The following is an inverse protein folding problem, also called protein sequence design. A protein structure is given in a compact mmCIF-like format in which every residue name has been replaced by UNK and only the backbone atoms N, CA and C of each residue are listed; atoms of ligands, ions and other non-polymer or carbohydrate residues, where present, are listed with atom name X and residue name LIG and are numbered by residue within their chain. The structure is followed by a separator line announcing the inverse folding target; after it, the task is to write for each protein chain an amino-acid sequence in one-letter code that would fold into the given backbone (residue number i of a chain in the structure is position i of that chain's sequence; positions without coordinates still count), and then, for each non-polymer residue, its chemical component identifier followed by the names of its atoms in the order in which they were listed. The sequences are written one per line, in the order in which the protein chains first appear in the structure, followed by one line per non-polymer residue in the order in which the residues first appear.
data_IF_469906776078
#
_entry.id   IF_469906776078
#
_cell.length_a   1.000
_cell.length_b   1.000
_cell.length_c   1.000
_cell.angle_alpha   90.00
_cell.angle_beta   90.00
_cell.angle_gamma   90.00
#
_symmetry.space_group_name_H-M   'P 1'
#
loop_
_entity.id
_entity.type
_entity.pdbx_description
1 polymer ?
#
# COMPACT_ATOMS: atom_id res chain seq x y z
N UNK A 1 -19.03 -13.25 -26.31
CA UNK A 1 -18.05 -12.87 -25.45
C UNK A 1 -17.24 -11.80 -24.99
N UNK A 2 -17.12 -11.83 -23.77
CA UNK A 2 -15.98 -10.59 -22.88
C UNK A 2 -15.07 -11.73 -22.93
N UNK A 3 -14.20 -11.15 -23.15
CA UNK A 3 -12.64 -11.69 -22.52
C UNK A 3 -12.51 -11.18 -21.00
N UNK A 4 -12.40 -11.82 -20.47
CA UNK A 4 -12.33 -11.87 -19.06
C UNK A 4 -11.02 -11.66 -18.57
N UNK A 5 -10.55 -10.47 -19.16
CA UNK A 5 -9.11 -10.24 -18.80
C UNK A 5 -8.69 -10.94 -17.31
N UNK A 6 -7.78 -11.81 -17.35
CA UNK A 6 -7.45 -12.55 -15.88
C UNK A 6 -6.82 -11.42 -15.40
N UNK A 7 -6.87 -10.39 -15.07
CA UNK A 7 -6.39 -9.25 -14.35
C UNK A 7 -5.28 -10.11 -13.24
N UNK A 8 -4.10 -10.91 -13.08
CA UNK A 8 -3.82 -11.24 -11.87
C UNK A 8 -3.40 -9.82 -11.33
N UNK A 9 -4.49 -9.60 -10.17
CA UNK A 9 -4.35 -8.65 -9.07
C UNK A 9 -3.54 -9.16 -8.17
N UNK A 10 -2.45 -8.16 -8.09
CA UNK A 10 -1.21 -8.23 -7.01
C UNK A 10 -2.15 -8.82 -5.44
N UNK A 11 -1.19 -9.36 -4.46
CA UNK A 11 -1.72 -9.52 -3.13
C UNK A 11 -1.79 -8.45 -2.37
N UNK A 12 -1.17 -7.28 -3.22
CA UNK A 12 -1.12 -5.79 -2.66
C UNK A 12 -2.94 -5.52 -2.92
N UNK A 13 -2.99 -5.66 -4.01
CA UNK A 13 -4.43 -4.94 -5.05
C UNK A 13 -5.13 -5.97 -4.46
N UNK A 14 -5.33 -6.91 -4.01
CA UNK A 14 -6.24 -8.00 -3.37
C UNK A 14 -6.84 -7.43 -1.93
N UNK A 15 -5.39 -7.85 -1.17
CA UNK A 15 -5.64 -7.11 0.15
C UNK A 15 -6.71 -5.71 0.41
N UNK A 16 -5.45 -4.48 -0.17
CA UNK A 16 -6.32 -3.71 0.15
C UNK A 16 -7.56 -3.43 -0.48
N UNK A 17 -7.76 -3.93 -1.05
CA UNK A 17 -9.29 -3.68 -2.01
C UNK A 17 -10.55 -4.39 -1.00
N UNK A 18 -10.19 -5.76 -0.74
CA UNK A 18 -11.08 -6.80 0.26
C UNK A 18 -12.32 -6.07 1.07
N UNK A 19 -12.84 -4.74 1.40
CA UNK A 19 -13.02 -4.37 2.16
C UNK A 19 -14.13 -2.72 1.69
N UNK A 20 -13.31 -2.49 0.68
CA UNK A 20 -13.96 -1.51 -0.34
C UNK A 20 -14.65 -1.41 -1.53
N UNK A 21 -15.30 -0.38 -1.83
CA UNK A 21 -16.19 -0.41 -3.10
C UNK A 21 -15.55 0.00 -4.19
N UNK A 22 -14.53 1.28 -4.00
CA UNK A 22 -14.20 1.88 -4.96
C UNK A 22 -12.42 1.07 -4.81
N UNK A 23 -11.97 0.88 -5.99
CA UNK A 23 -10.76 0.37 -6.29
C UNK A 23 -9.69 1.27 -6.62
N UNK A 24 -8.24 0.84 -5.78
CA UNK A 24 -7.42 1.43 -5.87
C UNK A 24 -6.14 0.09 -6.34
N UNK A 25 -6.19 0.96 -7.88
CA UNK A 25 -4.82 0.41 -8.53
C UNK A 25 -3.44 0.56 -7.74
N UNK A 26 -2.34 -0.90 -7.76
CA UNK A 26 -1.52 -0.90 -7.12
C UNK A 26 -0.58 0.13 -7.18
N UNK A 27 -0.18 0.77 -8.90
CA UNK A 27 0.37 1.95 -9.40
C UNK A 27 -0.18 3.33 -8.92
N UNK A 28 -1.05 3.08 -8.63
CA UNK A 28 -1.87 4.42 -7.99
C UNK A 28 -1.52 4.84 -6.14
N UNK A 29 -1.56 3.63 -5.80
CA UNK A 29 -0.95 3.47 -4.62
C UNK A 29 0.39 3.86 -4.14
N UNK A 30 1.63 3.34 -5.34
CA UNK A 30 2.71 3.28 -5.42
C UNK A 30 3.15 4.99 -5.73
N UNK A 31 2.13 6.03 -6.11
CA UNK A 31 2.18 7.48 -6.76
C UNK A 31 1.72 8.09 -5.46
N UNK A 32 0.95 7.27 -4.47
CA UNK A 32 0.44 8.72 -3.49
C UNK A 32 1.86 8.38 -2.48
N UNK A 33 2.39 7.28 -2.52
CA UNK A 33 3.73 7.28 -1.44
C UNK A 33 5.01 7.83 -1.91
N UNK A 34 5.01 7.56 -3.69
CA UNK A 34 6.17 8.74 -3.92
C UNK A 34 5.76 10.29 -3.58
N UNK A 35 4.94 10.28 -4.37
CA UNK A 35 4.21 11.96 -3.82
C UNK A 35 3.52 12.11 -3.05
N UNK A 36 3.65 12.01 -1.80
CA UNK A 36 3.34 11.86 -0.14
C UNK A 36 1.95 12.69 -0.26
N UNK A 37 1.20 11.46 -0.92
CA UNK A 37 -0.17 12.59 -0.91
C UNK A 37 -1.00 11.45 -0.08
N UNK A 38 -2.16 12.06 0.18
CA UNK A 38 -3.05 10.95 1.07
C UNK A 38 -4.60 11.34 0.96
N UNK A 39 -5.27 11.22 -0.47
CA UNK A 39 -6.34 10.85 -0.16
C UNK A 39 -7.05 10.33 0.09
N UNK A 40 -8.38 11.39 1.32
CA UNK A 40 -9.27 10.47 1.97
C UNK A 40 -10.22 9.23 1.06
N UNK A 41 -10.36 9.36 -0.15
CA UNK A 41 -11.39 8.52 -0.84
C UNK A 41 -10.66 7.07 -0.87
N UNK A 42 -9.49 7.05 -0.86
CA UNK A 42 -8.63 5.92 -0.17
C UNK A 42 -8.16 5.28 1.15
N UNK A 43 -8.60 6.37 2.18
CA UNK A 43 -8.20 6.20 3.51
C UNK A 43 -8.05 4.86 4.25
N UNK A 44 -8.98 4.12 3.69
CA UNK A 44 -9.18 2.88 3.80
C UNK A 44 -8.01 1.30 3.54
N UNK A 45 -8.25 1.72 2.54
CA UNK A 45 -7.09 0.77 1.37
C UNK A 45 -5.63 1.53 1.72
N UNK A 46 -5.12 2.58 1.77
CA UNK A 46 -3.67 3.17 2.66
C UNK A 46 -3.87 2.06 3.51
N UNK A 47 -4.61 2.75 4.68
CA UNK A 47 -4.82 1.97 6.35
C UNK A 47 -4.43 0.14 5.93
N UNK A 48 -5.08 -0.30 4.98
CA UNK A 48 -5.02 -1.90 5.04
C UNK A 48 -3.42 -2.04 4.58
N UNK A 49 -3.13 -1.35 3.62
CA UNK A 49 -1.32 -1.58 2.81
C UNK A 49 -0.62 -1.66 4.57
N UNK A 50 -0.61 -0.95 5.09
CA UNK A 50 0.43 -1.16 6.47
C UNK A 50 -0.01 -1.67 7.78
N UNK A 51 -1.40 -2.10 7.77
CA UNK A 51 -1.72 -3.11 8.64
C UNK A 51 -1.74 -4.58 8.42
N UNK A 52 -2.40 -5.42 6.92
CA UNK A 52 -2.83 -6.01 6.81
C UNK A 52 -2.11 -6.54 5.21
N UNK A 53 -1.33 -5.79 4.82
CA UNK A 53 -0.24 -6.44 3.89
C UNK A 53 0.97 -7.01 4.51
N UNK A 54 1.40 -7.78 3.73
CA UNK A 54 2.54 -8.48 4.80
C UNK A 54 3.89 -8.49 4.15
N UNK A 55 4.65 -7.85 5.25
CA UNK A 55 5.93 -7.45 5.23
C UNK A 55 6.72 -7.73 4.04
N UNK A 56 6.98 -8.93 3.64
CA UNK A 56 7.36 -9.77 2.71
C UNK A 56 6.86 -9.12 1.48
N UNK A 57 5.40 -9.17 0.96
CA UNK A 57 4.82 -8.57 0.05
C UNK A 57 5.30 -6.75 0.14
N UNK A 58 4.93 -6.12 1.39
CA UNK A 58 5.71 -4.72 1.32
C UNK A 58 6.80 -4.15 0.02
N UNK A 59 7.69 -5.14 0.65
CA UNK A 59 8.94 -5.16 0.21
C UNK A 59 9.10 -5.44 -0.82
N UNK A 60 8.84 -6.39 -1.65
CA UNK A 60 8.41 -6.78 -3.41
C UNK A 60 7.37 -5.67 -3.83
N UNK A 61 6.45 -4.61 -3.54
CA UNK A 61 5.58 -3.39 -3.95
C UNK A 61 6.80 -2.86 -4.38
N UNK A 62 7.37 -2.43 -3.02
CA UNK A 62 8.58 -1.35 -3.06
C UNK A 62 9.96 -1.56 -4.08
N UNK A 63 10.46 -2.84 -4.01
CA UNK A 63 11.28 -2.98 -5.14
C UNK A 63 10.31 -2.81 -6.26
N UNK A 64 9.21 -3.33 -6.81
CA UNK A 64 8.62 -3.47 -8.21
C UNK A 64 8.48 -1.73 -8.46
N UNK A 65 7.72 -1.37 -8.02
CA UNK A 65 7.54 0.58 -7.74
C UNK A 65 9.00 1.32 -7.98
N UNK A 66 9.84 1.16 -7.94
CA UNK A 66 11.06 1.56 -7.22
C UNK A 66 11.13 2.57 -6.17
N UNK A 67 10.22 2.31 -4.98
CA UNK A 67 9.60 3.35 -3.81
C UNK A 67 11.45 2.79 -2.67
N UNK A 68 11.63 3.69 -2.25
CA UNK A 68 12.59 3.23 -1.70
C UNK A 68 12.25 3.60 0.07
N UNK A 69 12.64 2.46 1.05
CA UNK A 69 12.07 2.55 2.55
C UNK A 69 12.32 4.02 3.37
N UNK A 70 12.98 4.90 2.96
CA UNK A 70 13.00 6.18 3.45
C UNK A 70 11.49 6.91 2.74
N UNK A 71 11.23 6.93 1.29
CA UNK A 71 9.85 6.91 0.95
C UNK A 71 8.77 6.73 1.47
N UNK A 72 8.67 5.50 1.66
CA UNK A 72 8.03 4.72 2.85
C UNK A 72 7.65 4.72 3.76
N UNK A 73 8.59 5.19 4.96
CA UNK A 73 9.09 5.89 6.36
C UNK A 73 8.20 6.66 6.25
N UNK A 74 8.91 8.18 5.45
CA UNK A 74 8.08 9.01 5.31
C UNK A 74 6.79 9.44 5.63
N UNK A 75 5.69 8.32 3.99
CA UNK A 75 4.93 8.73 4.31
C UNK A 75 4.33 7.97 5.33
N UNK A 76 4.13 6.55 6.24
CA UNK A 76 3.97 6.35 7.24
C UNK A 76 3.81 6.72 8.68
N UNK A 77 4.90 7.49 8.72
CA UNK A 77 5.24 8.73 9.87
C UNK A 77 4.13 9.30 9.76
N UNK A 78 3.59 10.19 8.53
CA UNK A 78 2.82 11.24 8.56
C UNK A 78 1.93 11.16 8.66
N UNK A 79 0.46 9.80 8.02
CA UNK A 79 -0.21 9.71 8.10
C UNK A 79 -0.78 8.09 8.23
N UNK A 80 0.29 7.18 9.39
CA UNK A 80 -0.53 6.45 9.88
C UNK A 80 0.05 5.95 11.00
N UNK A 81 1.35 5.90 11.57
CA UNK A 81 1.95 5.53 12.71
C UNK A 81 1.32 5.84 13.80
N UNK A 82 0.93 7.27 13.90
CA UNK A 82 -0.16 7.52 15.46
C UNK A 82 -1.82 7.19 15.40
N UNK A 83 -2.21 5.75 14.15
CA UNK A 83 -3.21 5.56 14.60
C UNK A 83 -2.96 4.11 14.04
N UNK A 84 -2.05 3.56 13.44
CA UNK A 84 -1.82 2.17 13.50
C UNK A 84 -0.45 1.80 13.74
N UNK A 85 0.50 1.59 14.93
CA UNK A 85 1.48 0.78 14.72
C UNK A 85 1.90 -0.29 14.28
N UNK A 86 2.75 -0.61 13.53
CA UNK A 86 3.07 -1.89 13.30
C UNK A 86 4.67 -2.25 13.37
N UNK A 87 4.98 -2.94 14.94
CA UNK A 87 6.52 -3.06 14.95
C UNK A 87 7.09 -3.84 13.75
N UNK A 88 6.50 -4.78 12.91
CA UNK A 88 6.94 -5.56 11.99
C UNK A 88 7.39 -4.82 11.02
N UNK A 89 6.31 -4.12 10.27
CA UNK A 89 6.91 -3.28 9.53
C UNK A 89 8.05 -1.81 9.69
N UNK A 90 8.00 -1.50 10.91
CA UNK A 90 8.83 -0.97 11.61
C UNK A 90 10.20 -0.88 11.30
N UNK A 91 10.49 -2.33 11.34
CA UNK A 91 11.71 -2.59 11.19
C UNK A 91 12.75 -3.05 10.05
N UNK A 92 11.77 -2.39 9.42
CA UNK A 92 12.83 -1.63 7.58
C UNK A 92 12.95 -0.50 7.80
N UNK A 93 13.04 0.36 8.76
CA UNK A 93 13.18 1.69 9.18
C UNK A 93 14.40 1.77 10.08
N UNK A 94 15.18 0.98 10.20
CA UNK A 94 16.04 0.61 11.86
C UNK A 94 17.51 0.04 10.38
#
# INVERSE_FOLDING_TARGET
MEEVQKVYSSLVEAVINAQTRNFLAEDRLANFIKRQEFPEEYIVQIFNFFTDVPVPAVVKFLSRHGISVKELESYYREYVQDIYPNPELEQLFL
#
